data_IF_458763659301
#
_entry.id   IF_458763659301
#
_cell.length_a   1.000
_cell.length_b   1.000
_cell.length_c   1.000
_cell.angle_alpha   90.00
_cell.angle_beta   90.00
_cell.angle_gamma   90.00
#
_symmetry.space_group_name_H-M   'P 1'
#
loop_
_entity.id
_entity.type
_entity.pdbx_description
1 polymer ?
#
# COMPACT_ATOMS: atom_id res chain seq x y z
N UNK A 1 -7.56 9.87 -2.07
CA UNK A 1 -8.32 10.91 -2.61
C UNK A 1 -9.57 10.61 -1.56
N UNK A 2 -10.11 9.66 -1.89
CA UNK A 2 -11.51 9.44 -0.89
C UNK A 2 -11.41 8.81 0.43
N UNK A 3 -9.90 8.42 1.10
CA UNK A 3 -9.66 8.42 2.40
C UNK A 3 -9.58 9.31 3.16
N UNK A 4 -8.91 10.44 2.42
CA UNK A 4 -8.64 12.14 2.82
C UNK A 4 -10.19 12.46 3.08
N UNK A 5 -11.07 12.09 1.85
CA UNK A 5 -12.57 12.82 2.06
C UNK A 5 -13.02 12.27 3.27
N UNK A 6 -12.75 11.34 3.68
CA UNK A 6 -13.72 10.66 4.87
C UNK A 6 -13.18 10.58 6.10
N UNK A 7 -11.80 11.16 6.04
CA UNK A 7 -11.34 11.68 7.04
C UNK A 7 -11.63 13.37 7.40
N UNK A 8 -12.12 13.59 6.33
CA UNK A 8 -12.29 15.35 6.92
C UNK A 8 -11.50 16.01 6.19
N UNK A 9 -10.64 15.61 5.50
CA UNK A 9 -9.84 16.94 4.65
C UNK A 9 -9.96 17.80 4.19
N UNK A 10 -9.91 18.94 3.87
CA UNK A 10 -10.51 20.18 2.77
C UNK A 10 -10.42 19.86 1.80
N UNK A 11 -11.22 19.59 0.56
CA UNK A 11 -10.98 19.17 -0.86
C UNK A 11 -9.47 20.59 -1.26
N UNK A 12 -9.42 21.83 -1.03
CA UNK A 12 -8.83 22.63 -1.72
C UNK A 12 -7.29 22.19 -0.93
N UNK A 13 -7.24 21.46 0.13
CA UNK A 13 -5.93 20.67 0.61
C UNK A 13 -5.20 19.51 -0.36
N UNK A 14 -6.87 18.78 -0.24
CA UNK A 14 -6.61 17.23 -1.36
C UNK A 14 -5.94 18.12 -2.94
N UNK A 15 -6.70 18.99 -3.43
CA UNK A 15 -6.28 19.40 -4.82
C UNK A 15 -4.86 19.58 -4.72
N UNK A 16 -4.65 20.76 -3.92
CA UNK A 16 -3.20 20.98 -3.75
C UNK A 16 -2.06 20.13 -3.58
N UNK A 17 -2.10 19.09 -2.86
CA UNK A 17 -1.53 17.85 -3.11
C UNK A 17 -1.43 16.75 -3.56
N UNK A 18 -2.62 16.69 -4.54
CA UNK A 18 -2.58 16.06 -6.08
C UNK A 18 -1.52 17.18 -6.79
N UNK A 19 -1.61 18.10 -7.41
CA UNK A 19 -0.83 19.24 -7.78
C UNK A 19 0.16 19.43 -7.53
N UNK A 20 0.55 19.38 -6.54
CA UNK A 20 2.32 18.60 -6.26
C UNK A 20 2.43 17.75 -7.00
N UNK A 21 1.84 16.50 -6.13
CA UNK A 21 2.33 15.45 -6.38
C UNK A 21 2.87 15.21 -7.98
N UNK A 22 1.18 15.57 -8.89
CA UNK A 22 1.60 15.38 -10.31
C UNK A 22 2.50 16.52 -11.06
N UNK A 23 3.50 17.25 -10.11
CA UNK A 23 4.83 17.97 -10.44
C UNK A 23 3.73 19.55 -11.54
N UNK A 24 2.99 19.67 -11.31
CA UNK A 24 2.12 21.06 -11.58
C UNK A 24 1.85 22.24 -10.71
N UNK A 25 2.23 21.85 -9.18
CA UNK A 25 2.40 23.11 -8.48
C UNK A 25 2.96 24.38 -8.89
N UNK A 26 2.38 25.17 -8.10
CA UNK A 26 3.18 26.49 -8.56
C UNK A 26 4.43 26.91 -8.50
N UNK A 27 5.23 26.20 -7.28
CA UNK A 27 6.65 26.03 -6.62
C UNK A 27 7.70 25.62 -7.35
N UNK A 28 7.62 25.23 -8.92
CA UNK A 28 8.36 25.11 -9.37
C UNK A 28 9.58 23.84 -9.43
N UNK A 29 8.92 23.00 -8.22
CA UNK A 29 10.15 21.94 -7.85
C UNK A 29 9.30 20.26 -8.37
N UNK A 30 10.28 20.09 -9.11
CA UNK A 30 9.74 18.84 -9.95
C UNK A 30 10.49 17.86 -8.58
N UNK A 31 9.29 16.73 -8.75
CA UNK A 31 9.50 15.53 -7.83
C UNK A 31 9.48 14.41 -8.75
N UNK A 32 10.35 13.01 -8.69
CA UNK A 32 11.19 12.40 -9.35
C UNK A 32 10.85 10.92 -8.78
N UNK A 33 9.92 10.11 -8.98
CA UNK A 33 9.59 8.51 -8.29
C UNK A 33 11.27 7.79 -8.75
N UNK A 34 11.32 7.09 -7.84
CA UNK A 34 12.94 6.14 -8.29
C UNK A 34 12.29 5.25 -6.94
N UNK A 35 12.73 3.20 -7.60
CA UNK A 35 12.65 2.18 -6.88
C UNK A 35 14.02 2.04 -6.72
N UNK A 36 14.99 1.78 -5.38
CA UNK A 36 15.88 1.66 -4.99
C UNK A 36 16.05 -0.19 -4.72
N UNK A 37 16.79 -0.49 -4.63
CA UNK A 37 17.04 -2.16 -4.16
C UNK A 37 18.63 -2.58 -3.31
N UNK A 38 17.97 -3.14 -1.63
CA UNK A 38 18.78 -3.48 -1.27
C UNK A 38 18.87 -4.82 -0.39
N UNK A 39 19.80 -5.13 0.39
CA UNK A 39 19.85 -6.29 1.23
C UNK A 39 19.62 -5.83 2.97
N UNK A 40 18.81 -6.14 3.39
CA UNK A 40 18.56 -5.71 5.09
C UNK A 40 19.49 -6.88 5.98
N UNK A 41 19.22 -6.45 7.14
CA UNK A 41 20.17 -7.62 8.13
C UNK A 41 19.08 -8.89 7.87
N UNK A 42 20.07 -10.26 8.27
CA UNK A 42 19.53 -11.63 7.96
C UNK A 42 19.87 -11.84 6.46
N UNK A 43 19.76 -10.89 5.57
CA UNK A 43 20.03 -10.96 3.93
C UNK A 43 18.44 -10.71 3.66
N UNK A 44 17.44 -10.32 4.10
CA UNK A 44 16.42 -10.07 4.10
C UNK A 44 16.88 -9.22 2.42
N UNK A 45 15.97 -9.12 1.49
CA UNK A 45 15.63 -8.18 0.00
C UNK A 45 14.56 -7.00 0.60
N UNK A 46 15.15 -6.07 0.05
CA UNK A 46 14.39 -4.72 0.10
C UNK A 46 14.26 -3.70 -1.31
N UNK A 47 12.97 -3.49 -0.88
CA UNK A 47 12.67 -2.03 -2.33
C UNK A 47 12.16 -1.27 -1.71
N UNK A 48 12.36 -0.01 -1.70
CA UNK A 48 12.13 1.64 -1.98
C UNK A 48 11.79 2.17 -2.50
N UNK A 49 10.91 2.58 -2.46
CA UNK A 49 9.94 3.80 -3.13
C UNK A 49 10.23 4.83 -2.63
N UNK A 50 10.25 5.74 -3.59
CA UNK A 50 10.63 6.70 -3.27
C UNK A 50 9.91 8.50 -4.18
N UNK A 51 9.63 9.46 -3.79
CA UNK A 51 9.03 10.66 -4.35
C UNK A 51 9.78 11.61 -4.24
N UNK A 52 11.61 12.06 -4.64
CA UNK A 52 11.66 13.05 -4.07
C UNK A 52 11.99 14.21 -5.23
N UNK A 53 12.51 15.71 -4.30
CA UNK A 53 13.12 16.35 -5.15
C UNK A 53 14.98 16.69 -5.48
N UNK A 54 14.98 15.53 -4.70
CA UNK A 54 16.75 15.94 -4.70
C UNK A 54 17.32 13.90 -4.76
N UNK A 55 17.38 13.15 -5.41
CA UNK A 55 17.94 12.24 -5.67
C UNK A 55 19.50 12.00 -4.61
N UNK A 56 20.04 13.01 -4.96
CA UNK A 56 21.54 12.68 -4.44
C UNK A 56 21.64 13.01 -3.23
N UNK A 57 20.44 13.75 -2.80
CA UNK A 57 20.24 13.45 -1.03
C UNK A 57 19.87 12.12 0.06
N UNK A 58 18.23 11.34 -1.13
CA UNK A 58 17.87 10.71 -1.57
C UNK A 58 18.45 9.31 -0.89
N UNK A 59 19.65 9.06 -2.09
CA UNK A 59 20.47 8.29 -2.44
C UNK A 59 21.84 8.15 -1.07
N UNK A 60 22.22 9.12 -0.56
CA UNK A 60 22.90 9.20 0.70
C UNK A 60 21.96 9.03 2.04
N UNK A 61 21.01 9.00 2.51
CA UNK A 61 19.90 9.02 3.44
C UNK A 61 20.02 7.58 3.07
N UNK A 62 19.16 7.01 2.15
CA UNK A 62 19.23 5.43 1.92
C UNK A 62 20.84 4.26 2.56
N UNK A 63 21.58 4.98 2.03
CA UNK A 63 22.66 4.36 1.67
C UNK A 63 23.29 4.18 3.13
N UNK A 64 22.99 5.35 4.00
CA UNK A 64 23.40 5.62 5.77
C UNK A 64 22.76 4.42 6.76
N UNK A 65 21.34 4.57 5.94
CA UNK A 65 20.32 3.53 7.23
C UNK A 65 20.32 2.14 6.78
N UNK A 66 21.01 1.61 4.88
CA UNK A 66 21.24 0.40 4.90
C UNK A 66 22.16 0.06 5.55
N UNK A 67 23.44 1.09 5.91
CA UNK A 67 24.99 0.50 6.45
C UNK A 67 24.92 0.56 7.67
N UNK A 68 23.98 1.27 8.37
CA UNK A 68 23.24 1.35 10.12
C UNK A 68 22.44 -0.06 10.41
N UNK A 69 21.80 -0.36 9.65
CA UNK A 69 20.83 -1.56 10.15
C UNK A 69 21.37 -3.16 9.46
N UNK A 70 22.96 -3.05 9.08
CA UNK A 70 23.81 -3.69 8.75
C UNK A 70 23.30 -4.15 7.54
N UNK A 71 22.73 -4.16 6.69
CA UNK A 71 22.78 -4.11 5.28
C UNK A 71 23.93 -3.59 4.11
N UNK A 72 22.66 -3.10 3.11
CA UNK A 72 23.64 -2.38 1.80
C UNK A 72 22.77 -2.51 0.76
N UNK A 73 22.61 -1.08 0.36
CA UNK A 73 22.43 -1.16 -0.80
C UNK A 73 22.59 -1.89 -2.06
N UNK A 74 21.94 -2.41 -3.28
CA UNK A 74 22.00 -3.29 -4.29
C UNK A 74 22.12 -2.13 -5.63
N UNK A 75 22.76 -2.99 -6.99
CA UNK A 75 22.25 -2.34 -7.90
C UNK A 75 20.90 -2.91 -8.25
N UNK A 76 20.85 -1.83 -9.61
CA UNK A 76 18.74 -1.57 -9.89
C UNK A 76 19.15 -3.54 -10.57
N UNK A 77 18.00 -4.40 -10.32
CA UNK A 77 17.69 -5.55 -10.65
C UNK A 77 18.35 -6.53 -9.94
N UNK A 78 18.75 -6.35 -8.61
CA UNK A 78 19.53 -7.21 -7.10
C UNK A 78 18.33 -8.26 -7.41
N UNK A 79 16.83 -7.03 -6.43
CA UNK A 79 16.25 -7.89 -5.73
C UNK A 79 15.03 -8.18 -6.53
N UNK A 80 14.78 -6.80 -7.38
CA UNK A 80 13.77 -6.49 -8.08
C UNK A 80 12.63 -7.94 -8.70
N UNK A 81 13.48 -8.89 -9.40
CA UNK A 81 13.45 -10.15 -9.68
C UNK A 81 12.15 -10.99 -8.67
N UNK A 82 12.49 -10.58 -7.53
CA UNK A 82 11.72 -11.22 -6.84
C UNK A 82 10.03 -10.89 -6.34
N UNK A 83 9.99 -9.62 -6.81
CA UNK A 83 8.66 -9.38 -6.46
C UNK A 83 7.90 -8.90 -7.56
N UNK A 84 6.50 -9.26 -7.40
CA UNK A 84 5.77 -9.41 -8.20
C UNK A 84 4.74 -7.87 -7.90
N UNK A 85 4.45 -6.86 -8.99
CA UNK A 85 3.72 -5.73 -8.60
C UNK A 85 2.20 -6.36 -8.50
N UNK A 86 1.69 -5.89 -7.89
CA UNK A 86 0.44 -6.69 -7.37
C UNK A 86 -0.96 -5.31 -7.36
N UNK A 87 -2.23 -5.46 -7.46
CA UNK A 87 -3.19 -4.26 -7.45
C UNK A 87 -3.69 -5.11 -5.46
N UNK A 88 -3.66 -4.28 -4.37
CA UNK A 88 -4.41 -4.86 -3.41
C UNK A 88 -5.95 -3.93 -2.82
N UNK A 89 -6.27 -4.62 -2.50
CA UNK A 89 -7.77 -3.83 -2.24
C UNK A 89 -8.50 -4.58 -1.02
N UNK A 90 -8.43 -3.49 0.07
CA UNK A 90 -8.94 -4.21 1.85
C UNK A 90 -9.84 -3.42 1.97
N UNK A 91 -11.08 -4.12 2.34
CA UNK A 91 -12.83 -3.80 2.48
C UNK A 91 -13.11 -5.04 3.80
N UNK A 92 -14.32 -3.98 3.90
CA UNK A 92 -14.81 -4.89 5.12
C UNK A 92 -16.21 -5.60 4.66
N UNK A 93 -16.35 -6.73 5.14
CA UNK A 93 -17.26 -7.51 4.99
C UNK A 93 -18.75 -7.09 5.27
N UNK A 94 -18.99 -6.25 4.34
CA UNK A 94 -20.68 -5.50 5.16
C UNK A 94 -20.55 -4.11 4.09
N UNK A 95 -21.60 -4.12 3.96
CA UNK A 95 -21.97 -2.45 2.96
C UNK A 95 -22.46 -1.47 4.20
N UNK A 96 -22.88 -0.36 3.37
CA UNK A 96 -23.42 0.80 3.68
C UNK A 96 -25.06 1.13 3.95
N UNK A 97 -25.69 0.64 4.69
CA UNK A 97 -27.29 0.63 4.72
C UNK A 97 -27.98 2.20 4.40
N UNK A 98 -28.54 2.57 3.66
CA UNK A 98 -29.02 3.74 3.82
C UNK A 98 -30.26 3.95 4.57
N UNK A 99 -29.92 5.43 5.36
CA UNK A 99 -30.97 5.50 6.43
C UNK A 99 -32.18 6.09 5.54
N UNK A 100 -33.67 4.95 6.26
CA UNK A 100 -34.66 5.54 5.59
C UNK A 100 -35.32 6.84 6.04
N UNK A 101 -34.60 7.47 7.34
CA UNK A 101 -34.50 8.29 7.98
C UNK A 101 -34.34 9.98 7.17
N UNK A 102 -34.84 10.94 6.47
CA UNK A 102 -34.90 11.83 5.61
C UNK A 102 -33.54 12.86 6.60
N UNK A 103 -32.63 12.75 6.65
CA UNK A 103 -30.80 13.43 6.70
C UNK A 103 -30.72 12.75 7.71
N UNK A 104 -31.14 11.48 7.92
CA UNK A 104 -30.25 10.22 8.71
C UNK A 104 -28.74 9.87 8.22
N UNK A 105 -28.12 9.42 9.19
CA UNK A 105 -26.95 8.42 8.74
C UNK A 105 -26.17 7.79 8.02
N UNK A 106 -25.93 6.75 6.84
CA UNK A 106 -25.99 6.02 6.58
C UNK A 106 -25.42 4.78 7.30
N UNK A 107 -25.90 3.82 7.58
CA UNK A 107 -24.97 3.12 8.49
C UNK A 107 -24.94 1.25 8.12
N UNK A 108 -23.68 0.91 9.10
CA UNK A 108 -22.70 -0.13 8.42
C UNK A 108 -23.67 -1.13 8.40
N UNK A 109 -23.59 -2.27 7.85
CA UNK A 109 -24.28 -3.41 7.85
C UNK A 109 -23.73 -5.00 6.95
N UNK A 110 -23.02 -5.65 8.71
CA UNK A 110 -22.22 -6.49 8.34
C UNK A 110 -22.77 -7.49 7.66
N UNK A 111 -22.35 -8.50 6.72
CA UNK A 111 -22.55 -9.55 6.10
C UNK A 111 -21.55 -10.63 6.53
N UNK A 112 -22.38 -11.68 5.88
CA UNK A 112 -21.44 -13.12 5.91
C UNK A 112 -19.93 -12.64 5.64
N UNK A 113 -19.15 -12.89 5.77
CA UNK A 113 -17.73 -13.14 5.39
C UNK A 113 -17.37 -14.23 4.14
N UNK A 114 -17.58 -15.40 4.41
CA UNK A 114 -17.38 -16.84 3.62
C UNK A 114 -18.79 -16.27 2.16
N UNK A 115 -19.79 -15.15 2.15
CA UNK A 115 -21.12 -15.17 1.36
C UNK A 115 -19.70 -13.84 0.16
N UNK A 116 -19.42 -12.99 1.34
CA UNK A 116 -19.04 -11.74 0.83
C UNK A 116 -18.16 -12.56 -0.55
N UNK A 117 -17.01 -13.37 -0.12
CA UNK A 117 -15.58 -13.63 -0.61
C UNK A 117 -16.24 -14.92 -1.76
N UNK A 118 -17.90 -15.58 -1.60
CA UNK A 118 -18.05 -16.41 -3.09
C UNK A 118 -18.81 -15.10 -4.09
N UNK A 119 -19.06 -13.92 -3.92
CA UNK A 119 -19.35 -12.88 -4.68
C UNK A 119 -18.26 -12.86 -5.68
N UNK A 120 -17.24 -12.04 -4.60
CA UNK A 120 -16.36 -11.69 -4.92
C UNK A 120 -15.33 -12.28 -5.97
N UNK A 121 -15.46 -13.73 -6.01
CA UNK A 121 -14.91 -14.80 -6.74
C UNK A 121 -15.08 -15.29 -8.53
N UNK A 122 -16.64 -14.41 -8.05
CA UNK A 122 -17.16 -14.21 -9.34
C UNK A 122 -17.03 -13.01 -10.34
N UNK A 123 -15.74 -12.01 -9.76
CA UNK A 123 -15.28 -10.91 -10.47
C UNK A 123 -13.90 -11.01 -11.13
N UNK A 124 -13.88 -11.68 -12.36
CA UNK A 124 -12.97 -11.50 -13.60
C UNK A 124 -11.86 -10.56 -13.06
N UNK A 125 -10.27 -10.88 -12.77
CA UNK A 125 -9.52 -10.01 -12.51
C UNK A 125 -8.80 -10.28 -10.99
N UNK A 126 -9.79 -10.89 -10.11
CA UNK A 126 -9.18 -11.42 -8.71
C UNK A 126 -8.10 -12.55 -9.15
N UNK A 127 -7.36 -12.34 -8.58
CA UNK A 127 -6.01 -13.61 -8.51
C UNK A 127 -6.27 -14.36 -6.90
N UNK A 128 -6.37 -13.70 -5.30
CA UNK A 128 -6.52 -14.47 -4.67
C UNK A 128 -7.50 -13.35 -3.88
N UNK A 129 -7.89 -14.24 -2.66
CA UNK A 129 -8.86 -13.83 -1.48
C UNK A 129 -8.33 -13.94 0.18
N UNK A 130 -7.50 -12.81 0.52
CA UNK A 130 -7.16 -13.50 2.22
C UNK A 130 -8.05 -13.07 3.08
N UNK A 131 -8.94 -13.57 4.33
CA UNK A 131 -9.49 -13.06 5.33
C UNK A 131 -8.37 -12.39 6.15
N UNK A 132 -8.97 -11.02 6.73
CA UNK A 132 -8.49 -10.47 7.46
C UNK A 132 -9.51 -10.00 9.01
N UNK A 133 -8.76 -9.19 10.01
CA UNK A 133 -9.56 -8.13 10.51
C UNK A 133 -9.07 -7.13 10.57
N UNK A 134 -10.00 -6.07 10.68
CA UNK A 134 -9.91 -4.94 10.30
C UNK A 134 -10.41 -3.85 11.70
N UNK A 135 -9.77 -3.73 12.87
CA UNK A 135 -10.28 -3.20 14.28
C UNK A 135 -11.18 -3.85 14.85
N UNK A 136 -11.29 -5.19 14.91
CA UNK A 136 -12.12 -6.17 15.10
C UNK A 136 -13.55 -6.27 14.26
N UNK A 137 -13.50 -5.84 12.89
CA UNK A 137 -14.33 -6.37 11.45
C UNK A 137 -14.04 -6.91 11.20
N UNK A 138 -14.57 -7.88 10.65
CA UNK A 138 -14.07 -8.77 9.68
C UNK A 138 -14.03 -8.21 8.23
N UNK A 139 -13.05 -8.59 7.78
CA UNK A 139 -12.52 -7.99 6.25
C UNK A 139 -11.81 -8.84 5.13
N UNK A 140 -11.48 -8.30 4.52
CA UNK A 140 -10.92 -9.10 3.28
C UNK A 140 -9.16 -8.48 2.71
N UNK A 141 -8.92 -9.09 2.36
CA UNK A 141 -7.67 -8.54 1.08
C UNK A 141 -8.02 -9.15 -0.08
N UNK A 142 -8.12 -8.43 -1.09
CA UNK A 142 -8.45 -8.79 -2.60
C UNK A 142 -7.13 -8.60 -3.23
N UNK A 143 -6.16 -9.22 -3.70
CA UNK A 143 -5.48 -9.17 -4.86
C UNK A 143 -5.88 -9.49 -6.09
N UNK A 144 -4.93 -8.15 -6.69
CA UNK A 144 -4.93 -8.81 -8.43
C UNK A 144 -4.46 -8.02 -9.30
N UNK A 145 -4.24 -8.66 -10.33
CA UNK A 145 -2.83 -7.85 -11.16
C UNK A 145 -3.11 -6.37 -11.50
N UNK A 146 -2.05 -5.40 -11.27
CA UNK A 146 -2.03 -4.36 -11.59
C UNK A 146 -2.96 -3.94 -12.23
N UNK A 147 -3.46 -4.10 -13.54
CA UNK A 147 -3.82 -3.90 -14.72
C UNK A 147 -5.26 -3.77 -14.51
N UNK A 148 -5.76 -4.80 -13.55
CA UNK A 148 -6.75 -4.88 -13.01
C UNK A 148 -7.44 -4.43 -11.57
N UNK A 149 -6.88 -3.66 -11.13
CA UNK A 149 -7.24 -3.40 -9.99
C UNK A 149 -8.00 -1.85 -10.32
N UNK A 150 -8.38 -0.95 -11.21
CA UNK A 150 -8.95 0.08 -11.17
C UNK A 150 -10.33 -0.74 -11.58
N UNK A 151 -10.55 -1.70 -12.41
CA UNK A 151 -11.71 -2.31 -12.70
C UNK A 151 -12.49 -3.44 -11.64
N UNK A 152 -11.63 -3.98 -10.84
CA UNK A 152 -11.58 -5.31 -9.79
C UNK A 152 -12.33 -4.04 -8.44
N UNK A 153 -11.92 -2.94 -8.31
CA UNK A 153 -12.29 -1.97 -7.36
C UNK A 153 -13.46 -1.61 -7.38
N UNK A 154 -13.81 -1.02 -9.02
CA UNK A 154 -15.40 -0.57 -9.52
C UNK A 154 -16.26 -1.53 -9.11
N UNK A 155 -15.82 -2.57 -9.64
CA UNK A 155 -16.94 -3.88 -9.34
C UNK A 155 -16.76 -4.49 -7.67
N UNK A 156 -15.97 -4.34 -7.46
CA UNK A 156 -16.72 -4.40 -6.06
C UNK A 156 -17.64 -3.31 -5.09
N UNK A 157 -17.20 -2.05 -5.31
CA UNK A 157 -17.96 -0.44 -5.12
C UNK A 157 -19.38 -0.66 -5.82
N UNK A 158 -19.62 -1.26 -6.83
CA UNK A 158 -20.86 -1.73 -7.74
C UNK A 158 -21.28 -2.22 -6.74
N UNK A 159 -21.13 -3.26 -5.95
CA UNK A 159 -21.22 -4.25 -5.26
C UNK A 159 -21.92 -3.93 -3.99
N UNK A 160 -21.86 -2.44 -3.84
CA UNK A 160 -22.01 -1.77 -2.37
C UNK A 160 -21.05 -2.45 -1.26
N UNK A 161 -20.31 -2.82 -1.26
CA UNK A 161 -19.19 -3.32 -0.04
C UNK A 161 -17.93 -1.60 0.21
N UNK A 162 -17.85 -2.13 1.51
CA UNK A 162 -17.31 -0.74 1.51
C UNK A 162 -15.33 -1.13 1.83
N UNK A 163 -14.88 -0.25 0.64
CA UNK A 163 -13.27 -0.42 0.59
C UNK A 163 -12.74 0.57 1.41
N UNK A 164 -11.93 0.05 2.00
CA UNK A 164 -10.76 0.47 2.70
C UNK A 164 -9.78 1.37 2.73
N UNK A 165 -8.85 0.76 1.59
CA UNK A 165 -7.90 0.99 0.99
C UNK A 165 -7.27 -0.03 -0.48
N UNK A 166 -6.89 1.00 -1.21
CA UNK A 166 -6.69 0.50 -2.85
C UNK A 166 -5.83 0.95 -2.88
N UNK A 167 -4.37 -0.42 -2.88
CA UNK A 167 -2.50 0.34 -3.09
C UNK A 167 -2.13 -0.44 -4.14
N UNK A 168 -0.88 -0.17 -4.55
CA UNK A 168 -0.53 -1.26 -5.36
C UNK A 168 1.17 -1.53 -4.44
N UNK A 169 0.94 -2.94 -4.44
CA UNK A 169 1.74 -3.38 -3.82
C UNK A 169 2.95 -4.49 -4.34
N UNK A 170 4.15 -4.71 -4.00
CA UNK A 170 4.87 -5.39 -4.27
C UNK A 170 5.47 -6.95 -3.92
N UNK A 171 4.92 -7.78 -3.98
CA UNK A 171 4.36 -9.05 -3.56
C UNK A 171 6.07 -10.01 -3.35
N UNK A 172 6.64 -10.50 -3.09
CA UNK A 172 7.93 -11.55 -2.85
C UNK A 172 7.45 -12.71 -3.07
N UNK A 173 7.97 -13.12 -4.15
CA UNK A 173 7.88 -14.34 -5.08
C UNK A 173 8.31 -15.67 -3.79
N UNK A 174 9.44 -15.23 -3.24
CA UNK A 174 10.18 -16.10 -2.20
C UNK A 174 10.18 -15.24 -0.87
N UNK A 175 9.82 -15.68 0.46
CA UNK A 175 9.94 -15.22 1.73
C UNK A 175 10.75 -15.46 2.28
N UNK A 176 11.10 -14.69 3.30
CA UNK A 176 12.78 -15.28 3.88
C UNK A 176 11.93 -15.22 5.50
N UNK A 177 12.07 -16.24 6.12
CA UNK A 177 11.82 -16.44 7.17
C UNK A 177 13.08 -16.24 8.85
N UNK A 178 12.44 -15.09 9.61
CA UNK A 178 13.49 -14.69 10.23
C UNK A 178 12.90 -15.19 11.82
N UNK A 179 13.85 -15.12 12.86
CA UNK A 179 13.22 -15.30 14.18
C UNK A 179 13.86 -14.36 15.07
N UNK A 180 12.90 -14.64 16.01
CA UNK A 180 14.16 -13.77 17.46
C UNK A 180 14.88 -12.54 16.84
N UNK A 181 16.22 -12.13 17.10
CA UNK A 181 17.08 -11.05 17.22
C UNK A 181 17.16 -10.60 15.86
N UNK A 182 17.11 -11.71 15.11
CA UNK A 182 17.53 -11.17 13.70
C UNK A 182 15.95 -10.64 13.15
N UNK A 183 14.49 -11.00 13.11
CA UNK A 183 13.74 -10.74 12.86
C UNK A 183 13.45 -9.31 13.57
N UNK A 184 13.69 -8.60 14.73
CA UNK A 184 13.32 -8.04 15.57
C UNK A 184 14.05 -6.37 14.63
N UNK A 185 15.61 -6.74 14.45
CA UNK A 185 16.62 -5.93 13.64
C UNK A 185 16.23 -5.52 12.64
N UNK A 186 15.55 -6.48 11.60
CA UNK A 186 14.98 -6.42 10.04
C UNK A 186 14.03 -5.53 10.02
N UNK A 187 12.41 -6.03 11.44
CA UNK A 187 11.93 -4.55 11.58
C UNK A 187 12.16 -3.49 11.86
N UNK A 188 13.20 -3.02 12.67
CA UNK A 188 14.29 -1.56 13.05
C UNK A 188 14.57 -1.13 11.91
N UNK A 189 15.07 -1.94 11.37
CA UNK A 189 15.63 -1.39 9.70
C UNK A 189 14.27 -1.30 8.84
N UNK A 190 13.65 -1.89 8.54
CA UNK A 190 12.38 -1.15 8.01
C UNK A 190 11.43 0.01 8.40
N UNK A 191 11.50 0.17 9.82
CA UNK A 191 10.86 1.37 10.09
C UNK A 191 11.73 2.91 9.78
N UNK A 192 13.18 2.59 10.36
CA UNK A 192 14.12 3.22 9.74
C UNK A 192 13.94 4.04 8.55
N UNK A 193 13.99 3.11 7.44
CA UNK A 193 13.71 3.22 6.16
C UNK A 193 12.56 3.85 5.80
N UNK A 194 11.52 3.36 5.94
CA UNK A 194 9.58 3.81 6.17
C UNK A 194 9.46 5.27 6.55
N UNK A 195 10.53 5.47 7.72
CA UNK A 195 10.18 6.94 8.30
C UNK A 195 11.15 7.88 7.72
N UNK A 196 12.08 7.36 6.86
CA UNK A 196 12.83 8.81 5.55
C UNK A 196 11.53 9.79 5.03
N UNK A 197 11.76 11.06 4.39
CA UNK A 197 10.83 11.71 4.30
C UNK A 197 10.78 11.60 2.73
N UNK A 198 11.36 11.38 1.82
CA UNK A 198 11.63 10.99 0.61
C UNK A 198 11.00 9.88 0.56
N UNK A 199 10.61 8.61 1.63
CA UNK A 199 10.36 7.42 1.01
C UNK A 199 8.89 7.32 1.10
N UNK A 200 8.01 6.66 0.23
CA UNK A 200 6.69 6.27 0.07
C UNK A 200 6.17 4.67 0.35
N UNK A 201 7.23 4.23 0.31
CA UNK A 201 6.61 2.61 0.46
C UNK A 201 7.96 2.01 0.81
N UNK A 202 8.27 0.80 1.63
CA UNK A 202 8.94 -0.19 1.81
C UNK A 202 8.40 -1.58 1.83
N UNK A 203 9.18 -2.58 0.85
CA UNK A 203 8.61 -3.93 0.71
C UNK A 203 10.07 -4.43 0.81
N UNK A 204 9.60 -5.92 1.48
CA UNK A 204 10.47 -6.86 2.07
C UNK A 204 10.03 -8.33 1.81
N UNK A 205 10.94 -8.79 1.37
CA UNK A 205 10.48 -11.04 1.45
C UNK A 205 10.40 -11.46 2.99
#
# INVERSE_FOLDING_TARGET
VDKAKREGFPTDRIEKAIQKGVGTGSDGVTYEESTYEGFGHGGIQILVDTLTDNKNRTVADLRKIFEEIGGRMGDSGSVSWNFDTKGLIVLRSGHMKKSEKFGGEDEYAKDNREEVMMKLMDIEGIEDIKEIDIDGVEGLEVYTQYSNLAKVRDSISDLGYVIEETEIIKEPKVTKVLVGHDLEKAQEGLEKLDDLDDVQSVWSN
#
